data_IF_609556084988
#
_entry.id   IF_609556084988
#
_cell.length_a   1.000
_cell.length_b   1.000
_cell.length_c   1.000
_cell.angle_alpha   90.00
_cell.angle_beta   90.00
_cell.angle_gamma   90.00
#
_symmetry.space_group_name_H-M   'P 1'
#
loop_
_entity.id
_entity.type
_entity.pdbx_description
1 polymer ?
#
# COMPACT_ATOMS: atom_id res chain seq x y z
N UNK A 1 1.73 -13.26 -12.25
CA UNK A 1 1.48 -11.77 -11.07
C UNK A 1 0.61 -11.99 -10.12
N UNK A 2 1.41 -11.99 -9.13
CA UNK A 2 0.73 -12.27 -8.10
C UNK A 2 -0.04 -11.07 -7.43
N UNK A 3 -0.97 -11.36 -6.28
CA UNK A 3 -1.59 -9.95 -5.25
C UNK A 3 -1.17 -8.44 -5.48
N UNK A 4 0.22 -8.32 -5.06
CA UNK A 4 0.91 -7.13 -5.13
C UNK A 4 1.15 -6.75 -6.20
N UNK A 5 1.48 -7.42 -7.53
CA UNK A 5 1.94 -6.70 -8.67
C UNK A 5 0.24 -5.93 -9.07
N UNK A 6 -0.82 -7.17 -8.90
CA UNK A 6 -2.35 -6.20 -9.65
C UNK A 6 -2.69 -5.16 -8.42
N UNK A 7 -2.46 -4.87 -7.01
CA UNK A 7 -2.52 -3.74 -6.12
C UNK A 7 -1.93 -2.67 -6.96
N UNK A 8 -0.73 -3.11 -7.02
CA UNK A 8 0.60 -1.89 -8.17
C UNK A 8 -0.91 -1.16 -8.79
N UNK A 9 -0.66 -2.34 -9.75
CA UNK A 9 -0.98 -1.90 -11.44
C UNK A 9 -2.35 -0.83 -11.20
N UNK A 10 -2.89 -1.55 -9.91
CA UNK A 10 -4.42 -0.54 -9.72
C UNK A 10 -4.11 0.85 -8.99
N UNK A 11 -3.32 0.96 -8.38
CA UNK A 11 -2.74 2.41 -7.83
C UNK A 11 -2.02 3.13 -9.19
N UNK A 12 -1.19 2.55 -9.95
CA UNK A 12 -0.88 3.41 -10.94
C UNK A 12 -1.93 4.27 -11.51
N UNK A 13 -3.20 2.95 -11.76
CA UNK A 13 -4.42 3.58 -12.72
C UNK A 13 -4.96 4.71 -11.93
N UNK A 14 -4.70 4.38 -10.41
CA UNK A 14 -5.88 5.70 -9.72
C UNK A 14 -5.17 6.92 -9.80
N UNK A 15 -3.91 6.75 -9.42
CA UNK A 15 -2.91 7.91 -10.04
C UNK A 15 -2.86 8.67 -11.49
N UNK A 16 -2.75 7.78 -12.31
CA UNK A 16 -3.47 8.05 -13.13
C UNK A 16 -4.39 9.02 -13.50
N UNK A 17 -5.43 8.85 -12.67
CA UNK A 17 -6.91 9.77 -13.22
C UNK A 17 -6.99 10.82 -12.03
N UNK A 18 -5.94 10.99 -11.21
CA UNK A 18 -6.12 12.08 -10.19
C UNK A 18 -5.54 13.37 -10.85
N UNK A 19 -6.79 13.89 -11.65
CA UNK A 19 -5.93 15.09 -12.21
C UNK A 19 -6.91 16.17 -11.56
N UNK A 20 -5.32 17.06 -10.89
CA UNK A 20 -5.63 18.29 -10.06
C UNK A 20 -4.88 18.49 -9.10
N UNK A 21 -4.55 17.47 -8.25
CA UNK A 21 -4.23 17.08 -7.22
C UNK A 21 -2.49 16.86 -6.69
N UNK A 22 -1.71 17.05 -8.18
CA UNK A 22 -0.38 16.44 -7.99
C UNK A 22 0.77 16.98 -7.22
N UNK A 23 0.29 18.13 -6.36
CA UNK A 23 1.42 18.79 -5.38
C UNK A 23 0.81 18.19 -4.21
N UNK A 24 -0.49 17.39 -3.84
CA UNK A 24 0.11 16.93 -2.05
C UNK A 24 0.39 15.82 -2.27
N UNK A 25 1.56 15.79 -1.26
CA UNK A 25 1.86 14.37 -0.50
C UNK A 25 1.13 13.08 -0.67
N UNK A 26 1.32 12.28 -1.29
CA UNK A 26 0.34 10.97 -0.79
C UNK A 26 1.15 10.45 0.66
N UNK A 27 -0.11 10.42 1.32
CA UNK A 27 0.31 9.91 2.38
C UNK A 27 -0.15 8.08 2.72
N UNK A 28 0.42 6.99 3.88
CA UNK A 28 -0.39 5.98 3.65
C UNK A 28 -1.98 5.74 3.82
N UNK A 29 -2.93 6.31 4.28
CA UNK A 29 -3.72 6.63 4.77
C UNK A 29 -4.43 7.06 3.03
N UNK A 30 -4.02 7.69 2.14
CA UNK A 30 -4.27 7.78 1.07
C UNK A 30 -4.33 6.70 -0.06
N UNK A 31 -3.63 5.75 0.44
CA UNK A 31 -3.57 4.10 -0.59
C UNK A 31 -4.81 3.86 -0.02
N UNK A 32 -5.06 3.34 1.16
CA UNK A 32 -5.86 2.78 1.23
C UNK A 32 -7.89 3.26 1.89
N UNK A 33 -7.78 4.41 1.88
CA UNK A 33 -9.20 5.45 1.80
C UNK A 33 -9.99 5.77 0.73
N UNK A 34 -8.41 5.89 -0.28
CA UNK A 34 -9.00 6.99 -1.40
C UNK A 34 -8.62 6.08 -3.03
N UNK A 35 -6.98 5.80 -2.98
CA UNK A 35 -6.85 4.79 -4.13
C UNK A 35 -6.90 3.62 -4.27
N UNK A 36 -6.90 3.07 -3.62
CA UNK A 36 -6.93 1.57 -3.67
C UNK A 36 -7.79 0.74 -2.59
N UNK A 37 -8.76 1.32 -2.10
CA UNK A 37 -10.05 0.95 -1.13
C UNK A 37 -10.24 -0.51 -0.96
N UNK A 38 -10.02 -1.23 -0.29
CA UNK A 38 -10.26 -2.72 -0.46
C UNK A 38 -11.41 -3.16 -0.92
N UNK A 39 -12.91 -2.39 -1.13
CA UNK A 39 -13.62 -2.83 -1.04
C UNK A 39 -14.18 -2.50 -2.92
N UNK A 40 -13.40 -1.60 -3.24
CA UNK A 40 -13.53 -1.34 -4.52
C UNK A 40 -12.58 -2.09 -5.39
N UNK A 41 -11.72 -2.40 -4.76
CA UNK A 41 -10.51 -3.25 -5.03
C UNK A 41 -10.76 -4.78 -5.18
N UNK A 42 -11.27 -5.35 -4.23
CA UNK A 42 -11.01 -6.85 -4.51
C UNK A 42 -11.42 -7.64 -5.49
N UNK A 43 -12.85 -7.32 -6.01
CA UNK A 43 -13.45 -7.83 -7.18
C UNK A 43 -12.38 -8.09 -8.14
N UNK A 44 -11.06 -6.80 -8.69
CA UNK A 44 -10.67 -6.80 -9.57
C UNK A 44 -9.13 -7.23 -9.26
N UNK A 45 -8.68 -7.83 -7.88
CA UNK A 45 -7.43 -8.30 -7.00
C UNK A 45 -8.07 -9.60 -6.76
N UNK A 46 -9.38 -10.32 -6.87
CA UNK A 46 -9.85 -11.76 -7.04
C UNK A 46 -9.61 -12.38 -5.64
N UNK A 47 -9.83 -11.16 -4.74
CA UNK A 47 -9.82 -11.28 -3.29
C UNK A 47 -11.84 -11.44 -2.37
N UNK A 48 -11.30 -12.72 -2.00
CA UNK A 48 -12.79 -12.79 -1.08
C UNK A 48 -12.34 -12.13 0.44
N UNK A 49 -11.31 -11.92 0.66
CA UNK A 49 -11.32 -11.68 2.28
C UNK A 49 -9.82 -10.32 2.24
N UNK A 50 -10.32 -9.79 3.60
CA UNK A 50 -9.16 -8.42 3.91
C UNK A 50 -7.51 -8.99 3.73
N UNK A 51 -7.25 -10.13 4.74
CA UNK A 51 -6.30 -9.98 4.80
C UNK A 51 -4.99 -10.17 4.04
N UNK A 52 -5.63 -11.21 2.73
CA UNK A 52 -4.69 -10.70 1.41
C UNK A 52 -4.43 -9.65 0.40
N UNK A 53 -5.45 -8.28 0.84
CA UNK A 53 -5.49 -7.00 0.53
C UNK A 53 -4.03 -6.67 1.69
N UNK A 54 -4.46 -6.66 2.88
CA UNK A 54 -3.69 -6.04 4.23
C UNK A 54 -2.29 -6.72 3.50
N UNK A 55 -1.53 -7.65 3.62
CA UNK A 55 -0.58 -8.63 3.20
C UNK A 55 0.00 -7.71 2.25
N UNK A 56 -0.34 -8.05 1.20
CA UNK A 56 -0.40 -6.91 0.06
C UNK A 56 0.21 -5.51 -0.09
N UNK A 57 -0.64 -4.88 0.68
CA UNK A 57 -0.50 -3.25 0.98
C UNK A 57 0.96 -3.05 2.01
N UNK A 58 0.75 -3.96 3.02
CA UNK A 58 2.46 -4.18 4.13
C UNK A 58 3.47 -4.55 2.91
N UNK A 59 3.15 -5.48 1.95
CA UNK A 59 4.71 -5.78 1.26
C UNK A 59 5.02 -4.27 0.77
N UNK A 60 4.01 -3.46 0.15
CA UNK A 60 3.94 -2.52 -1.29
C UNK A 60 4.76 -1.95 0.18
N UNK A 61 4.30 -1.17 0.86
CA UNK A 61 5.13 -0.30 2.20
C UNK A 61 6.33 -0.42 2.77
N UNK A 62 6.31 -1.89 3.09
CA UNK A 62 8.30 -2.38 3.02
C UNK A 62 8.62 -2.04 1.76
N UNK A 63 8.66 -1.63 0.85
CA UNK A 63 9.18 -1.26 -0.24
C UNK A 63 9.66 -2.79 -1.01
N UNK A 64 8.82 -3.77 -1.05
CA UNK A 64 9.06 -4.45 -1.45
C UNK A 64 9.38 -4.14 -3.66
N UNK A 65 10.25 -4.98 -3.66
CA UNK A 65 10.82 -5.03 -5.06
C UNK A 65 10.67 -3.18 -5.61
N UNK A 66 11.07 -2.47 -5.06
CA UNK A 66 11.18 -1.17 -5.08
C UNK A 66 9.70 -0.02 -5.55
N UNK A 67 8.44 -0.47 -5.37
CA UNK A 67 7.73 -0.06 -6.33
C UNK A 67 6.77 0.66 -5.38
N UNK A 68 7.39 1.32 -4.15
CA UNK A 68 6.92 2.24 -3.33
C UNK A 68 8.10 2.13 -2.12
N UNK A 69 8.09 3.74 -2.11
CA UNK A 69 9.16 4.62 -0.92
C UNK A 69 8.79 4.92 0.01
N UNK A 70 8.90 4.86 1.77
CA UNK A 70 8.62 5.56 2.34
C UNK A 70 10.19 6.10 2.90
N UNK A 71 9.83 7.37 2.72
CA UNK A 71 11.10 8.41 3.51
C UNK A 71 11.32 8.01 4.94
N UNK A 72 10.63 7.69 5.72
CA UNK A 72 10.68 7.65 7.19
C UNK A 72 11.71 6.10 7.16
N UNK A 73 12.46 5.77 7.59
CA UNK A 73 13.08 4.61 7.43
C UNK A 73 12.41 3.67 8.54
N UNK A 74 12.64 4.15 9.87
CA UNK A 74 12.04 3.74 10.99
C UNK A 74 10.44 3.20 10.78
N UNK A 75 9.91 3.49 9.70
CA UNK A 75 8.83 2.91 9.10
C UNK A 75 8.65 1.49 8.52
N UNK A 76 9.72 1.92 7.80
CA UNK A 76 9.59 1.19 6.66
C UNK A 76 10.58 -0.83 7.34
N UNK A 77 11.45 -0.37 8.50
CA UNK A 77 11.97 -1.57 9.45
C UNK A 77 11.28 -2.10 10.34
N UNK A 78 10.36 -1.40 10.53
CA UNK A 78 9.19 -1.79 11.70
C UNK A 78 7.73 -2.74 10.94
N UNK A 79 7.67 -1.99 9.74
CA UNK A 79 6.82 -3.23 8.57
C UNK A 79 7.45 -4.39 8.22
N UNK A 80 8.54 -4.07 7.87
CA UNK A 80 9.71 -5.38 7.70
C UNK A 80 9.79 -6.13 8.61
N UNK A 81 9.80 -5.91 9.93
CA UNK A 81 10.11 -6.76 10.98
C UNK A 81 8.60 -7.26 11.21
N UNK A 82 7.66 -6.70 11.44
CA UNK A 82 6.05 -7.26 11.41
C UNK A 82 5.72 -8.14 10.31
N UNK A 83 6.14 -7.96 8.84
CA UNK A 83 6.35 -8.57 7.85
C UNK A 83 7.04 -10.27 8.20
N UNK A 84 7.49 -10.38 8.88
CA UNK A 84 8.64 -11.50 9.07
C UNK A 84 8.00 -11.87 10.46
N UNK A 85 7.15 -11.55 10.98
CA UNK A 85 6.93 -12.40 12.27
C UNK A 85 5.50 -13.53 11.48
N UNK A 86 6.05 -14.60 12.68
CA UNK A 86 5.14 -15.86 12.35
C UNK A 86 3.48 -15.70 11.76
N UNK A 87 2.67 -14.68 12.87
CA UNK A 87 1.74 -14.34 12.62
C UNK A 87 1.77 -12.55 12.56
N UNK A 88 1.69 -11.93 11.65
CA UNK A 88 1.93 -10.56 11.43
C UNK A 88 0.47 -9.84 11.85
N UNK A 89 0.54 -8.69 12.70
CA UNK A 89 -0.37 -7.89 12.77
C UNK A 89 -0.69 -7.06 11.02
N UNK A 90 -1.68 -7.89 10.23
CA UNK A 90 -1.73 -6.82 8.93
C UNK A 90 -2.02 -5.94 8.55
N UNK A 91 -3.12 -5.07 9.72
CA UNK A 91 -3.47 -3.56 9.87
C UNK A 91 -2.56 -2.79 10.66
N UNK A 92 -1.20 -3.10 11.04
CA UNK A 92 -0.15 -2.21 11.78
C UNK A 92 -0.18 -0.89 11.06
N UNK A 93 -0.09 -0.99 9.17
CA UNK A 93 0.09 0.30 8.62
C UNK A 93 -1.00 1.68 8.85
N UNK A 94 -1.90 1.21 9.98
CA UNK A 94 -2.98 1.98 9.79
C UNK A 94 -2.20 3.02 10.95
N UNK A 95 -1.15 2.67 11.68
CA UNK A 95 -0.27 3.73 12.92
C UNK A 95 0.46 4.37 11.98
N UNK A 96 0.55 4.42 10.73
CA UNK A 96 1.18 5.19 10.19
C UNK A 96 0.54 6.31 8.94
N UNK A 97 -0.72 5.99 9.22
CA UNK A 97 -1.87 6.36 8.39
C UNK A 97 -1.46 8.09 8.00
N UNK A 98 -0.79 8.75 8.43
CA UNK A 98 -0.02 10.13 8.07
C UNK A 98 0.88 10.23 7.57
N UNK A 99 1.86 8.68 7.41
CA UNK A 99 3.59 9.06 6.75
C UNK A 99 3.70 9.20 5.25
N UNK A 100 4.43 10.06 4.80
CA UNK A 100 4.29 10.44 3.18
C UNK A 100 4.86 8.86 2.85
N UNK A 101 4.54 9.06 1.27
CA UNK A 101 4.79 7.50 0.42
C UNK A 101 5.02 7.96 -0.97
N UNK A 102 6.27 7.65 -1.67
CA UNK A 102 6.80 8.15 -2.45
C UNK A 102 6.50 6.63 -3.78
N UNK A 103 5.64 7.11 -4.89
CA UNK A 103 5.87 5.77 -6.04
C UNK A 103 7.60 6.28 -7.09
N UNK A 104 7.77 4.65 -7.37
CA UNK A 104 8.51 4.27 -7.93
C UNK A 104 8.17 4.87 -9.73
N UNK A 105 8.71 5.52 -10.40
CA UNK A 105 8.36 5.75 -11.82
C UNK A 105 8.73 4.40 -12.91
#
# INVERSE_FOLDING_TARGET
>A
MDVLDRLFARLQKALATRSGEADDPLTVADLYQRLIPYRSVRSELGLLELAPYEHALLRLLAGERGLLTIPEPGVVEEIRRELAEPNPILGVYRDYADTEVHLSS
#
